data_IF_039177958050
#
_entry.id   IF_039177958050
#
_cell.length_a   1.000
_cell.length_b   1.000
_cell.length_c   1.000
_cell.angle_alpha   90.00
_cell.angle_beta   90.00
_cell.angle_gamma   90.00
#
_symmetry.space_group_name_H-M   'P 1'
#
loop_
_entity.id
_entity.type
_entity.pdbx_description
1 polymer ?
#
# COMPACT_ATOMS: atom_id res chain seq x y z
N UNK A 1 -10.86 -3.69 26.67
CA UNK A 1 -9.03 -4.19 26.68
C UNK A 1 -9.07 -5.40 26.28
N UNK A 2 -8.57 -4.82 24.21
CA UNK A 2 -8.40 -5.99 23.79
C UNK A 2 -6.95 -6.56 24.08
N UNK A 3 -6.94 -7.66 25.09
CA UNK A 3 -5.21 -7.89 24.86
C UNK A 3 -5.15 -8.92 23.67
N UNK A 4 -4.98 -8.76 22.74
CA UNK A 4 -4.26 -10.21 21.64
C UNK A 4 -3.04 -10.82 22.77
N UNK A 5 -3.46 -11.75 23.28
CA UNK A 5 -2.74 -12.82 24.30
C UNK A 5 -2.39 -14.13 23.77
N UNK A 6 -2.91 -14.35 21.75
CA UNK A 6 -2.39 -14.93 21.56
C UNK A 6 -1.70 -14.32 19.83
N UNK A 7 0.00 -14.25 19.99
CA UNK A 7 0.23 -13.98 18.68
C UNK A 7 -0.41 -14.22 17.46
N UNK A 8 -1.56 -13.43 16.96
CA UNK A 8 -2.17 -13.78 15.37
C UNK A 8 -0.91 -13.70 14.97
N UNK A 9 -0.17 -14.55 14.25
CA UNK A 9 1.18 -14.40 13.18
C UNK A 9 0.17 -13.62 12.36
N UNK A 10 0.40 -12.47 12.13
CA UNK A 10 -0.12 -11.30 11.02
C UNK A 10 0.61 -12.25 9.90
N UNK A 11 -0.26 -13.13 9.29
CA UNK A 11 0.21 -13.60 7.93
C UNK A 11 0.35 -12.51 7.17
N UNK A 12 1.67 -12.92 6.24
CA UNK A 12 2.38 -12.00 5.57
C UNK A 12 1.16 -11.84 4.44
N UNK A 13 0.75 -10.79 4.15
CA UNK A 13 0.04 -10.71 2.79
C UNK A 13 0.44 -10.11 1.69
N UNK A 14 0.77 -10.67 0.30
CA UNK A 14 0.90 -10.34 -0.69
C UNK A 14 0.12 -9.75 -1.89
N UNK A 15 0.47 -8.39 -2.22
CA UNK A 15 -0.26 -7.97 -3.43
C UNK A 15 0.04 -7.61 -4.25
N UNK A 16 -0.36 -7.87 -5.33
CA UNK A 16 -0.16 -7.53 -6.92
C UNK A 16 -0.17 -5.87 -7.55
N UNK A 17 0.82 -5.33 -8.31
CA UNK A 17 0.53 -4.21 -8.39
C UNK A 17 0.96 -4.08 -9.76
N UNK A 18 -0.46 -3.38 -10.42
CA UNK A 18 0.21 -3.07 -12.05
C UNK A 18 0.88 -1.74 -11.76
N UNK A 19 2.23 -2.05 -12.78
CA UNK A 19 2.80 0.17 -13.05
C UNK A 19 2.10 0.69 -13.91
N UNK A 20 1.58 1.66 -13.07
CA UNK A 20 1.06 2.81 -13.60
C UNK A 20 2.13 4.30 -14.68
N UNK A 21 3.14 4.19 -13.68
CA UNK A 21 4.06 5.06 -14.01
C UNK A 21 5.32 4.94 -13.62
N UNK A 22 6.58 5.28 -14.34
CA UNK A 22 7.91 4.74 -14.44
C UNK A 22 8.94 6.05 -14.49
N UNK A 23 9.76 6.63 -13.89
CA UNK A 23 10.90 7.52 -14.73
C UNK A 23 12.23 6.88 -13.56
N UNK A 24 13.33 7.58 -13.56
CA UNK A 24 14.36 7.23 -13.06
C UNK A 24 14.44 7.58 -11.89
N UNK A 25 13.35 8.32 -11.33
CA UNK A 25 13.49 9.05 -9.93
C UNK A 25 11.84 7.73 -9.04
N UNK A 26 11.18 8.01 -9.50
CA UNK A 26 9.74 7.24 -9.15
C UNK A 26 9.23 6.03 -9.79
N UNK A 27 8.65 4.99 -8.76
CA UNK A 27 7.93 4.22 -9.52
C UNK A 27 6.80 4.22 -8.51
N UNK A 28 5.22 4.38 -9.52
CA UNK A 28 4.19 4.47 -8.79
C UNK A 28 3.36 3.39 -9.23
N UNK A 29 3.12 2.33 -8.72
CA UNK A 29 2.02 1.34 -9.04
C UNK A 29 0.61 0.99 -8.44
N UNK A 30 -0.56 0.69 -8.72
CA UNK A 30 -1.88 0.28 -8.10
C UNK A 30 -1.75 -1.36 -8.28
N UNK A 31 -2.70 -1.59 -7.01
CA UNK A 31 -3.35 -2.74 -6.82
C UNK A 31 -4.79 -2.32 -6.14
N UNK A 32 -5.71 -2.16 -7.50
CA UNK A 32 -6.82 -2.38 -7.72
C UNK A 32 -8.04 -3.10 -6.85
N UNK A 33 -8.67 -2.51 -6.35
CA UNK A 33 -9.56 -3.24 -5.07
C UNK A 33 -8.64 -4.04 -3.99
N UNK A 34 -7.21 -3.91 -3.98
CA UNK A 34 -5.97 -4.54 -3.08
C UNK A 34 -6.28 -4.44 -1.67
N UNK A 35 -7.30 -3.59 -1.01
CA UNK A 35 -7.83 -3.21 0.31
C UNK A 35 -9.01 -3.77 0.50
N UNK A 36 -9.75 -4.83 -0.60
CA UNK A 36 -11.25 -5.36 -0.37
C UNK A 36 -11.89 -4.59 -1.72
N UNK A 37 -13.40 -4.68 -2.21
CA UNK A 37 -13.72 -4.17 -2.86
C UNK A 37 -14.13 -2.21 -3.82
N UNK A 38 -13.16 -1.87 -2.85
CA UNK A 38 -13.55 -0.50 -2.41
C UNK A 38 -12.52 -0.07 -2.84
N UNK A 39 -11.11 -0.10 -2.03
CA UNK A 39 -10.07 0.94 -1.82
C UNK A 39 -8.60 0.37 -2.98
N UNK A 40 -8.09 0.90 -3.81
CA UNK A 40 -7.36 1.09 -4.35
C UNK A 40 -5.95 1.25 -3.65
N UNK A 41 -5.05 0.14 -3.46
CA UNK A 41 -3.67 0.39 -3.11
C UNK A 41 -2.46 0.88 -4.36
N UNK A 42 -2.43 2.39 -3.49
CA UNK A 42 -1.54 3.20 -4.60
C UNK A 42 0.13 3.10 -3.47
N UNK A 43 1.16 2.35 -4.29
CA UNK A 43 2.63 2.25 -4.08
C UNK A 43 3.29 3.38 -4.58
N UNK A 44 3.92 4.28 -4.27
CA UNK A 44 4.76 5.07 -4.35
C UNK A 44 6.24 4.65 -3.97
N UNK A 45 7.29 4.95 -4.75
CA UNK A 45 8.68 4.52 -4.59
C UNK A 45 9.36 5.36 -4.80
N UNK A 46 9.96 6.31 -4.16
CA UNK A 46 11.37 6.57 -4.53
C UNK A 46 12.64 6.09 -4.92
N UNK A 47 12.84 5.86 -6.11
CA UNK A 47 14.79 5.25 -6.30
C UNK A 47 15.31 5.83 -5.96
N UNK A 48 15.34 6.89 -5.35
CA UNK A 48 16.80 7.80 -5.20
C UNK A 48 17.11 8.08 -3.63
N UNK A 49 15.53 8.25 -2.80
CA UNK A 49 15.77 8.74 -1.94
C UNK A 49 15.63 7.38 -0.97
N UNK A 50 15.55 6.40 -1.45
CA UNK A 50 15.52 4.58 -0.86
C UNK A 50 14.58 4.64 0.15
N UNK A 51 12.38 5.58 -0.65
CA UNK A 51 12.03 5.46 0.14
C UNK A 51 10.47 4.78 -0.13
N UNK A 52 9.59 4.52 0.38
CA UNK A 52 8.23 4.27 0.08
C UNK A 52 6.94 4.86 0.76
N UNK A 53 6.17 5.20 -0.24
CA UNK A 53 4.49 5.12 0.82
C UNK A 53 3.56 4.59 0.30
N UNK A 54 2.46 3.44 1.13
CA UNK A 54 1.56 3.12 0.60
C UNK A 54 0.24 4.27 0.66
N UNK A 55 -0.64 4.22 -0.17
CA UNK A 55 -1.83 5.20 -0.40
C UNK A 55 -2.57 4.18 -0.21
N UNK A 56 -3.92 4.76 0.49
CA UNK A 56 -5.16 3.74 -0.02
C UNK A 56 -6.16 4.86 -0.37
N UNK A 57 -7.36 4.51 -0.89
CA UNK A 57 -8.20 5.58 -1.47
C UNK A 57 -9.29 4.99 -2.62
N UNK A 58 -10.73 5.37 -2.51
CA UNK A 58 -11.79 4.43 -3.13
C UNK A 58 -11.38 4.76 -4.79
N UNK A 59 -11.19 3.71 -5.25
CA UNK A 59 -11.09 3.44 -6.87
C UNK A 59 -11.85 4.26 -7.48
N UNK A 60 -12.00 3.88 -9.24
CA UNK A 60 -13.75 4.24 -10.07
C UNK A 60 -14.30 3.85 -9.23
N UNK A 61 -15.38 4.23 -9.35
CA UNK A 61 -16.54 4.20 -8.96
C UNK A 61 -17.63 4.64 -7.93
N UNK A 62 -18.94 4.47 -7.50
CA UNK A 62 -19.22 5.74 -6.11
C UNK A 62 -19.15 4.15 -5.17
N UNK A 63 -18.02 4.38 -4.86
CA UNK A 63 -17.25 3.63 -3.06
C UNK A 63 -17.11 4.82 -1.58
N UNK A 64 -17.84 4.64 -0.82
CA UNK A 64 -17.75 5.51 0.48
C UNK A 64 -16.39 4.62 1.35
N UNK A 65 -14.92 4.52 1.56
CA UNK A 65 -14.10 4.04 1.31
C UNK A 65 -13.00 5.67 2.58
N UNK A 66 -11.75 5.09 3.61
CA UNK A 66 -11.33 5.84 4.01
C UNK A 66 -9.78 6.17 2.78
N UNK A 67 -9.44 7.42 3.27
CA UNK A 67 -8.53 7.72 2.93
C UNK A 67 -7.00 7.87 4.04
N UNK A 68 -6.03 7.40 3.41
CA UNK A 68 -4.44 7.26 3.84
C UNK A 68 -3.39 7.32 3.20
N UNK A 69 -2.47 6.61 4.07
CA UNK A 69 -1.45 6.99 3.91
C UNK A 69 -0.19 6.54 4.77
N UNK A 70 0.67 5.19 4.39
CA UNK A 70 1.63 4.98 5.78
C UNK A 70 2.82 5.00 4.92
N UNK A 71 4.49 5.69 5.65
CA UNK A 71 5.72 5.03 5.17
C UNK A 71 5.94 4.03 5.29
N UNK A 72 6.57 3.00 4.30
CA UNK A 72 7.43 2.26 4.45
C UNK A 72 8.35 2.03 4.70
N UNK A 73 9.00 1.14 6.08
CA UNK A 73 10.35 1.46 6.63
C UNK A 73 10.83 0.14 6.40
N UNK A 74 12.06 -0.39 5.65
CA UNK A 74 12.60 -1.15 6.00
C UNK A 74 13.35 -1.16 6.47
N UNK A 75 14.37 -2.45 7.02
CA UNK A 75 15.55 -2.28 7.54
C UNK A 75 17.21 -2.23 6.25
N UNK A 76 17.56 -1.06 6.58
CA UNK A 76 18.93 -1.36 5.84
C UNK A 76 19.48 -2.40 5.41
N UNK A 77 19.83 -3.42 4.78
CA UNK A 77 20.73 -4.54 4.96
C UNK A 77 22.35 -3.82 4.40
#
# INVERSE_FOLDING_TARGET
>A
MLNHTEGQDLEAQAFAYEVSAWDDQHLVAISKDGMGECLDRILNVDLVGEGATLEWRPGEGDCQGDIGKAMLVGDLL
#
